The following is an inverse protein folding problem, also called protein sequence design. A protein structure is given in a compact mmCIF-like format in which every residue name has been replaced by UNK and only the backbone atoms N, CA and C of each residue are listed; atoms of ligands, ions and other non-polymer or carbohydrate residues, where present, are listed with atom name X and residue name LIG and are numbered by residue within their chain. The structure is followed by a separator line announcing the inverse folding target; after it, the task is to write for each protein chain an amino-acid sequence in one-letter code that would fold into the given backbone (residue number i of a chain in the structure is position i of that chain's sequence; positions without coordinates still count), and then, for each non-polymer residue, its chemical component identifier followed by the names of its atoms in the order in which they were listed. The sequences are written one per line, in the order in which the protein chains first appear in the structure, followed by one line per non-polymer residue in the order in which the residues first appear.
data_IF_160681233679
#
_entry.id   IF_160681233679
#
_cell.length_a   1.000
_cell.length_b   1.000
_cell.length_c   1.000
_cell.angle_alpha   90.00
_cell.angle_beta   90.00
_cell.angle_gamma   90.00
#
_symmetry.space_group_name_H-M   'P 1'
#
loop_
_entity.id
_entity.type
_entity.pdbx_description
1 polymer ?
#
# COMPACT_ATOMS: atom_id res chain seq x y z
N UNK A 1 -5.02 2.36 3.44
CA UNK A 1 -4.55 3.10 2.68
C UNK A 1 -3.11 2.47 2.09
N UNK A 2 -2.26 2.41 3.03
CA UNK A 2 -1.25 2.16 2.77
C UNK A 2 -0.97 0.55 2.69
N UNK A 3 -1.76 0.18 3.29
CA UNK A 3 -2.18 -2.01 3.10
C UNK A 3 -2.62 -1.62 1.50
N UNK A 4 -3.82 -1.15 0.97
CA UNK A 4 -4.43 -1.04 -0.29
C UNK A 4 -3.29 -0.79 -1.47
N UNK A 5 -2.48 -0.21 -1.28
CA UNK A 5 -1.11 -0.19 -1.76
C UNK A 5 -0.04 -1.24 -1.96
N UNK A 6 -0.15 -1.59 -0.65
CA UNK A 6 0.89 -2.76 -0.30
C UNK A 6 0.46 -4.38 -1.17
N UNK A 7 -0.82 -4.07 -0.87
CA UNK A 7 -1.50 -5.40 -1.27
C UNK A 7 -2.30 -5.46 -2.93
N UNK A 8 -1.86 -4.06 -3.66
CA UNK A 8 -1.75 -3.91 -5.19
C UNK A 8 -0.63 -4.64 -5.67
N UNK A 9 0.69 -4.09 -5.17
CA UNK A 9 1.99 -4.57 -5.21
C UNK A 9 2.15 -5.86 -4.96
N UNK A 10 1.40 -6.44 -4.02
CA UNK A 10 1.46 -8.15 -3.85
C UNK A 10 0.88 -8.73 -5.32
N UNK A 11 -0.42 -8.19 -5.82
CA UNK A 11 -1.24 -8.97 -7.00
C UNK A 11 -0.40 -8.32 -8.39
N UNK A 12 0.48 -7.31 -8.23
CA UNK A 12 1.28 -7.27 -9.41
C UNK A 12 2.50 -8.88 -9.77
N UNK A 13 3.06 -8.63 -8.36
CA UNK A 13 3.69 -9.94 -7.95
C UNK A 13 3.31 -10.84 -8.64
N UNK A 14 2.14 -11.29 -7.82
CA UNK A 14 1.88 -12.46 -7.95
C UNK A 14 1.50 -12.69 -9.82
N UNK A 15 1.32 -11.73 -10.25
CA UNK A 15 0.79 -11.40 -11.51
C UNK A 15 2.13 -11.90 -12.29
N UNK A 16 3.35 -11.18 -12.10
CA UNK A 16 4.43 -11.36 -12.75
C UNK A 16 4.97 -12.94 -12.45
N UNK A 17 4.52 -13.14 -11.13
CA UNK A 17 5.33 -14.82 -10.56
C UNK A 17 4.58 -16.02 -11.97
N UNK A 18 3.03 -15.72 -12.10
CA UNK A 18 2.36 -16.44 -12.88
C UNK A 18 2.61 -16.42 -14.31
N UNK A 19 3.06 -15.44 -14.75
CA UNK A 19 3.51 -15.54 -16.27
C UNK A 19 4.78 -15.65 -16.47
N UNK A 20 5.93 -16.13 -15.45
CA UNK A 20 7.13 -16.32 -15.64
C UNK A 20 6.92 -17.93 -15.22
N UNK A 21 5.93 -18.80 -14.60
CA UNK A 21 5.99 -20.09 -14.79
C UNK A 21 5.32 -20.65 -15.85
N UNK A 22 4.49 -19.86 -16.35
CA UNK A 22 3.80 -20.36 -17.64
C UNK A 22 5.34 -20.30 -18.93
N UNK A 23 5.58 -19.47 -18.76
CA UNK A 23 7.26 -19.22 -19.57
C UNK A 23 8.16 -20.03 -19.29
N UNK A 24 8.54 -20.87 -18.41
CA UNK A 24 9.10 -21.72 -17.51
C UNK A 24 8.23 -23.43 -18.50
N UNK A 25 7.25 -23.47 -18.23
CA UNK A 25 6.45 -24.30 -18.46
C UNK A 25 6.52 -24.58 -20.13
N UNK A 26 6.42 -23.48 -20.67
CA UNK A 26 6.64 -23.81 -22.23
C UNK A 26 8.00 -23.51 -22.62
N UNK A 27 9.29 -23.27 -21.99
CA UNK A 27 10.21 -23.42 -22.46
C UNK A 27 11.23 -24.72 -22.09
N UNK A 28 10.53 -25.46 -21.39
CA UNK A 28 10.75 -26.45 -20.36
C UNK A 28 10.88 -27.79 -21.20
N UNK A 29 10.30 -27.65 -22.22
CA UNK A 29 10.41 -28.82 -23.56
C UNK A 29 9.86 -29.99 -23.29
N UNK A 30 8.73 -30.26 -22.00
CA UNK A 30 9.21 -31.53 -21.47
C UNK A 30 7.68 -32.55 -22.22
N UNK A 31 8.07 -33.73 -22.39
CA UNK A 31 7.04 -34.40 -23.48
C UNK A 31 5.70 -34.50 -22.46
N UNK A 32 5.42 -34.11 -21.29
CA UNK A 32 4.36 -33.84 -20.85
C UNK A 32 3.70 -32.37 -21.26
N UNK A 33 3.87 -32.01 -22.03
CA UNK A 33 3.32 -31.02 -22.54
C UNK A 33 1.78 -30.35 -21.52
N UNK A 34 1.68 -29.44 -21.01
CA UNK A 34 0.47 -28.89 -20.57
C UNK A 34 -0.51 -28.76 -21.34
N UNK A 35 -1.66 -29.30 -21.77
CA UNK A 35 -2.55 -29.14 -22.56
C UNK A 35 -2.60 -27.92 -23.00
N UNK A 36 -3.38 -27.78 -24.29
CA UNK A 36 -4.23 -26.06 -24.56
C UNK A 36 -4.79 -25.73 -23.28
N UNK A 37 -5.99 -26.73 -22.38
CA UNK A 37 -6.58 -26.42 -21.49
C UNK A 37 -5.74 -25.85 -20.25
N UNK A 38 -4.57 -26.34 -19.77
CA UNK A 38 -4.00 -25.56 -18.90
C UNK A 38 -3.31 -24.80 -18.63
N UNK A 39 -2.74 -24.59 -20.50
CA UNK A 39 -2.34 -22.93 -19.94
C UNK A 39 -4.01 -21.76 -20.13
N UNK A 40 -5.28 -22.63 -21.13
CA UNK A 40 -5.97 -21.38 -20.88
C UNK A 40 -6.88 -21.35 -19.31
N UNK A 41 -6.24 -22.50 -18.55
CA UNK A 41 -6.54 -22.28 -17.01
C UNK A 41 -5.80 -21.28 -16.37
N UNK A 42 -4.52 -21.25 -16.41
CA UNK A 42 -3.17 -20.66 -15.90
C UNK A 42 -3.16 -18.96 -15.97
N UNK A 43 -3.69 -18.19 -17.41
CA UNK A 43 -4.24 -17.34 -17.85
C UNK A 43 -5.83 -17.06 -17.73
N UNK A 44 -6.53 -17.89 -17.29
CA UNK A 44 -7.90 -16.95 -16.95
C UNK A 44 -7.51 -16.69 -15.11
N UNK A 45 -6.60 -17.36 -14.69
CA UNK A 45 -6.22 -17.43 -13.25
C UNK A 45 -5.54 -15.84 -12.89
N UNK A 46 -4.69 -15.64 -14.15
CA UNK A 46 -4.17 -13.74 -14.05
C UNK A 46 -5.05 -13.23 -14.72
N UNK A 47 -5.87 -13.53 -15.22
CA UNK A 47 -7.24 -12.57 -15.56
C UNK A 47 -7.94 -12.38 -14.37
N UNK A 48 -8.48 -13.37 -13.65
CA UNK A 48 -9.16 -13.23 -12.67
C UNK A 48 -8.26 -11.84 -11.27
N UNK A 49 -6.97 -12.75 -11.43
CA UNK A 49 -6.11 -11.63 -10.53
C UNK A 49 -7.00 -9.93 -10.35
N UNK A 50 -6.60 -9.74 -11.98
CA UNK A 50 -6.64 -8.32 -12.56
C UNK A 50 -7.88 -7.86 -12.97
N UNK A 51 -9.00 -8.44 -12.64
CA UNK A 51 -10.47 -8.25 -12.81
C UNK A 51 -10.73 -8.04 -11.16
N UNK A 52 -10.46 -8.59 -10.40
CA UNK A 52 -10.78 -9.11 -8.84
C UNK A 52 -9.91 -7.92 -7.94
N UNK A 53 -8.88 -7.59 -8.48
CA UNK A 53 -8.28 -7.08 -7.48
C UNK A 53 -7.77 -5.70 -8.18
N UNK A 54 -7.34 -5.35 -9.64
CA UNK A 54 -6.90 -4.21 -9.94
C UNK A 54 -8.11 -3.27 -10.95
N UNK A 55 -9.15 -3.49 -11.08
CA UNK A 55 -9.52 -3.40 -12.40
C UNK A 55 -11.16 -2.24 -11.64
N UNK A 56 -11.10 -2.89 -9.92
CA UNK A 56 -12.28 -2.17 -9.38
C UNK A 56 -11.67 -1.07 -8.75
N UNK A 57 -10.44 -0.47 -9.35
CA UNK A 57 -9.46 0.48 -8.70
C UNK A 57 -9.06 1.74 -9.79
N UNK A 58 -8.36 2.52 -8.86
CA UNK A 58 -7.90 3.94 -9.71
C UNK A 58 -6.88 3.70 -10.51
N UNK A 59 -6.18 1.93 -10.53
CA UNK A 59 -5.33 1.68 -11.62
C UNK A 59 -5.48 1.48 -13.16
N UNK A 60 -6.91 1.22 -13.05
CA UNK A 60 -7.19 1.32 -14.54
C UNK A 60 -7.08 3.11 -15.17
N UNK A 61 -6.64 3.88 -14.40
CA UNK A 61 -6.16 5.07 -14.95
C UNK A 61 -4.24 4.76 -15.01
N UNK A 62 -3.87 4.46 -14.77
CA UNK A 62 -2.24 3.46 -14.69
C UNK A 62 -1.47 3.22 -16.15
N UNK A 63 -0.64 4.10 -16.53
CA UNK A 63 0.17 3.44 -18.04
C UNK A 63 0.35 2.17 -17.65
N UNK A 64 0.16 1.64 -19.31
CA UNK A 64 -0.08 0.18 -19.78
C UNK A 64 -1.27 -0.68 -18.82
N UNK A 65 -2.05 -0.08 -17.98
CA UNK A 65 -3.34 -1.04 -17.84
C UNK A 65 -4.26 -1.56 -18.54
N UNK A 66 -4.17 -0.73 -19.97
CA UNK A 66 -4.81 -1.42 -20.75
C UNK A 66 -4.07 -2.29 -21.92
N UNK A 67 -3.07 -2.40 -21.51
CA UNK A 67 -1.82 -2.85 -22.75
C UNK A 67 -2.00 -4.38 -21.53
N UNK A 68 -1.91 -4.06 -20.42
CA UNK A 68 -1.90 -5.35 -19.51
C UNK A 68 -3.04 -6.20 -20.12
N UNK A 69 -4.10 -5.65 -19.75
CA UNK A 69 -5.94 -5.94 -20.15
C UNK A 69 -5.79 -7.18 -21.57
N UNK A 70 -4.94 -6.33 -22.30
CA UNK A 70 -4.81 -6.55 -23.80
C UNK A 70 -4.19 -8.04 -23.86
N UNK A 71 -3.24 -8.04 -23.57
CA UNK A 71 -1.84 -9.20 -23.94
C UNK A 71 -2.24 -9.97 -22.90
N UNK A 72 -3.22 -10.19 -21.85
CA UNK A 72 -3.77 -11.21 -21.11
C UNK A 72 -4.96 -12.12 -21.88
N UNK A 73 -5.90 -10.94 -22.78
CA UNK A 73 -6.61 -11.13 -23.52
C UNK A 73 -6.01 -12.02 -25.02
N UNK A 74 -5.26 -11.42 -25.47
CA UNK A 74 -4.26 -12.08 -26.30
C UNK A 74 -3.84 -13.75 -25.97
N UNK A 75 -3.11 -13.80 -25.21
CA UNK A 75 -3.00 -15.12 -24.14
C UNK A 75 -3.94 -15.90 -24.66
N UNK A 76 -4.70 -15.86 -23.77
CA UNK A 76 -6.24 -16.25 -23.47
C UNK A 76 -6.38 -16.63 -25.21
N UNK A 77 -6.85 -16.08 -26.08
CA UNK A 77 -7.11 -16.19 -27.63
C UNK A 77 -6.14 -17.83 -28.14
N UNK A 78 -4.54 -17.28 -28.13
CA UNK A 78 -3.76 -18.18 -28.22
C UNK A 78 -3.66 -19.25 -27.72
N UNK A 79 -4.07 -19.11 -26.30
CA UNK A 79 -4.59 -20.90 -25.60
C UNK A 79 -5.38 -21.84 -25.86
N UNK A 80 -6.60 -20.57 -26.99
CA UNK A 80 -7.79 -21.69 -27.50
C UNK A 80 -7.94 -21.67 -28.44
N UNK A 81 -7.43 -21.41 -29.65
CA UNK A 81 -7.69 -21.61 -31.23
C UNK A 81 -6.33 -22.44 -31.75
N UNK A 82 -5.44 -22.59 -31.47
CA UNK A 82 -4.10 -23.20 -32.04
C UNK A 82 -2.86 -22.91 -30.82
N UNK A 83 -2.21 -23.54 -29.97
CA UNK A 83 -1.19 -23.26 -29.39
C UNK A 83 -0.46 -22.49 -30.12
N UNK A 84 -0.35 -21.04 -30.42
CA UNK A 84 0.37 -20.13 -30.66
C UNK A 84 1.41 -19.90 -29.50
N UNK A 85 2.30 -20.73 -29.25
CA UNK A 85 3.20 -20.80 -27.67
C UNK A 85 3.45 -19.56 -27.66
N UNK A 86 4.15 -19.09 -28.77
CA UNK A 86 4.93 -18.40 -29.13
C UNK A 86 4.13 -16.51 -28.78
N UNK A 87 2.74 -16.74 -29.33
CA UNK A 87 2.28 -16.06 -29.00
C UNK A 87 1.34 -15.60 -27.57
N UNK A 88 1.49 -16.50 -26.77
CA UNK A 88 1.42 -16.68 -25.46
C UNK A 88 2.75 -15.98 -24.75
N UNK A 89 3.40 -16.66 -25.16
CA UNK A 89 5.32 -16.59 -24.78
C UNK A 89 5.25 -14.99 -24.75
N UNK A 90 4.74 -14.56 -25.90
CA UNK A 90 5.38 -12.84 -26.22
C UNK A 90 4.35 -11.69 -25.14
N UNK A 91 2.95 -12.51 -25.31
CA UNK A 91 2.02 -11.01 -24.45
C UNK A 91 2.55 -11.39 -22.97
N UNK A 92 2.81 -13.02 -22.29
CA UNK A 92 3.11 -12.76 -20.77
C UNK A 92 5.04 -12.41 -20.89
N UNK A 93 5.84 -12.42 -21.71
CA UNK A 93 7.25 -11.24 -21.41
C UNK A 93 6.90 -9.52 -21.61
N UNK A 94 5.92 -9.22 -22.45
CA UNK A 94 5.16 -7.51 -22.74
C UNK A 94 4.86 -7.67 -21.12
N UNK A 95 4.00 -8.35 -20.44
CA UNK A 95 3.55 -8.46 -19.32
C UNK A 95 4.39 -7.77 -18.49
N UNK A 96 5.47 -9.24 -18.04
CA UNK A 96 6.53 -8.94 -17.31
C UNK A 96 7.77 -7.60 -17.45
N UNK A 97 7.70 -7.60 -19.00
CA UNK A 97 8.79 -6.55 -19.12
C UNK A 97 8.47 -5.24 -19.08
N UNK A 98 7.00 -4.53 -19.48
CA UNK A 98 6.34 -3.64 -19.66
C UNK A 98 5.18 -3.08 -18.94
N UNK A 99 4.25 -4.01 -18.74
CA UNK A 99 2.95 -3.55 -18.16
C UNK A 99 3.23 -3.68 -16.95
N UNK A 100 4.26 -4.53 -15.93
CA UNK A 100 3.68 -4.89 -14.57
C UNK A 100 4.39 -3.50 -13.87
N UNK A 101 6.40 -3.77 -14.80
CA UNK A 101 6.71 -2.33 -14.11
C UNK A 101 6.45 -1.10 -14.31
N UNK A 102 5.70 -0.76 -15.25
CA UNK A 102 4.81 0.57 -15.56
C UNK A 102 3.69 0.83 -14.47
N UNK A 103 3.05 0.06 -14.29
CA UNK A 103 1.51 0.26 -13.36
C UNK A 103 2.29 -0.23 -11.41
N UNK A 104 3.21 -0.66 -11.41
CA UNK A 104 3.88 -0.87 -10.14
C UNK A 104 4.49 0.43 -9.88
N UNK A 105 5.50 1.20 -10.88
CA UNK A 105 6.26 2.32 -11.19
C UNK A 105 4.93 3.72 -10.63
N UNK A 106 4.04 3.43 -10.67
CA UNK A 106 3.10 4.33 -11.03
C UNK A 106 1.93 4.58 -9.38
N UNK A 107 1.89 3.17 -9.01
CA UNK A 107 1.49 2.84 -7.78
C UNK A 107 2.48 3.58 -6.61
N UNK A 108 3.84 3.41 -6.74
CA UNK A 108 4.53 4.09 -6.17
C UNK A 108 4.56 5.86 -5.93
N UNK A 109 4.88 6.44 -6.91
CA UNK A 109 4.84 7.41 -7.86
C UNK A 109 3.13 8.33 -7.05
N UNK A 110 2.08 7.29 -7.11
CA UNK A 110 0.80 7.68 -6.52
C UNK A 110 0.80 7.58 -5.00
N UNK A 111 1.81 6.54 -4.76
CA UNK A 111 1.97 6.77 -3.21
C UNK A 111 2.99 7.90 -2.35
N UNK A 112 3.56 8.08 -2.71
CA UNK A 112 4.06 9.61 -2.62
C UNK A 112 3.86 11.03 -2.84
N UNK A 113 2.95 10.42 -3.55
CA UNK A 113 1.88 11.93 -4.02
C UNK A 113 0.85 11.83 -2.53
N UNK A 114 0.81 11.27 -2.14
CA UNK A 114 -0.67 10.78 -1.37
C UNK A 114 -0.41 10.26 0.24
N UNK A 115 1.15 9.71 0.95
CA UNK A 115 1.27 9.60 1.71
C UNK A 115 2.34 10.26 2.35
N UNK A 116 2.91 10.87 3.59
CA UNK A 116 4.10 11.11 3.78
C UNK A 116 5.37 10.45 4.00
N UNK A 117 6.27 10.99 3.38
CA UNK A 117 6.95 10.01 2.53
C UNK A 117 8.44 9.52 3.98
N UNK A 118 8.22 9.93 4.85
CA UNK A 118 8.92 9.87 6.20
C UNK A 118 7.96 8.19 6.79
N UNK A 119 7.29 8.68 7.02
CA UNK A 119 5.68 7.51 7.44
C UNK A 119 5.88 6.20 6.52
N UNK A 120 6.11 6.74 5.08
CA UNK A 120 5.93 5.50 4.09
C UNK A 120 7.86 4.59 4.40
N UNK A 121 8.57 5.28 4.61
CA UNK A 121 9.58 4.46 4.77
C UNK A 121 10.04 3.46 5.93
N UNK A 122 9.21 4.29 6.44
CA UNK A 122 9.26 3.29 8.51
C UNK A 122 8.13 2.12 8.28
N UNK A 123 7.33 2.04 7.83
CA UNK A 123 6.16 1.37 7.94
C UNK A 123 6.29 0.33 6.41
N UNK A 124 6.45 0.69 5.35
CA UNK A 124 6.21 0.18 3.71
C UNK A 124 6.65 -1.64 3.96
N UNK A 125 8.05 -1.72 4.13
CA UNK A 125 8.65 -3.00 4.65
C UNK A 125 8.16 -4.06 5.37
N UNK A 126 7.51 -3.56 6.38
CA UNK A 126 6.59 -3.76 7.83
C UNK A 126 5.36 -4.24 7.10
N UNK A 127 4.53 -3.42 6.45
CA UNK A 127 3.37 -4.00 6.11
C UNK A 127 3.57 -5.22 4.97
N UNK A 128 4.42 -5.36 3.87
CA UNK A 128 4.71 -6.43 3.09
C UNK A 128 4.89 -7.34 4.02
N UNK A 129 5.25 -7.72 5.06
CA UNK A 129 5.29 -8.76 5.53
C UNK A 129 4.30 -9.07 6.17
N UNK A 130 3.54 -8.21 6.85
CA UNK A 130 2.06 -8.46 7.20
C UNK A 130 2.51 -7.82 9.21
N UNK A 131 3.80 -7.54 9.13
CA UNK A 131 4.08 -6.66 10.65
C UNK A 131 3.43 -5.82 10.95
N UNK A 132 2.11 -6.13 11.57
CA UNK A 132 1.23 -4.80 11.63
C UNK A 132 1.47 -4.05 12.87
N UNK A 133 2.01 -5.08 13.94
CA UNK A 133 2.36 -4.31 15.03
C UNK A 133 3.30 -4.06 15.20
N UNK A 134 4.92 -4.04 14.27
CA UNK A 134 6.08 -3.57 14.01
C UNK A 134 5.61 -2.37 13.13
N UNK A 135 4.68 -2.07 12.09
CA UNK A 135 4.46 -1.09 11.56
C UNK A 135 4.25 -0.04 12.17
N UNK A 136 3.08 -0.20 13.38
CA UNK A 136 2.27 0.55 14.04
C UNK A 136 3.44 1.40 15.17
N UNK A 137 4.78 0.38 15.92
CA UNK A 137 5.46 0.80 16.60
C UNK A 137 6.99 1.31 16.01
N UNK A 138 6.64 1.24 14.61
CA UNK A 138 7.61 2.59 13.88
C UNK A 138 7.08 3.72 13.44
N UNK A 139 5.91 3.90 12.95
CA UNK A 139 4.75 4.99 12.83
C UNK A 139 5.11 6.04 14.23
N UNK A 140 4.38 5.18 15.32
CA UNK A 140 4.28 6.23 16.58
C UNK A 140 4.82 7.15 16.87
N UNK A 141 6.57 6.09 16.90
CA UNK A 141 7.58 6.98 17.50
C UNK A 141 8.12 8.20 16.28
N UNK A 142 7.85 8.61 15.53
CA UNK A 142 8.56 8.82 14.24
C UNK A 142 7.05 10.26 14.45
N UNK A 143 6.00 9.93 14.23
CA UNK A 143 5.42 11.09 14.75
C UNK A 143 5.15 11.79 15.63
N UNK A 144 5.11 11.32 16.72
CA UNK A 144 5.40 11.54 18.11
C UNK A 144 7.28 12.43 18.04
N UNK A 145 8.24 12.31 17.63
CA UNK A 145 9.12 12.94 17.24
C UNK A 145 9.05 14.32 16.44
N UNK A 146 8.14 14.11 15.48
CA UNK A 146 8.07 15.01 14.36
C UNK A 146 7.24 16.24 15.08
N UNK A 147 6.29 16.04 16.26
CA UNK A 147 5.52 16.91 16.99
C UNK A 147 6.36 17.24 17.88
N UNK A 148 7.33 16.85 18.63
CA UNK A 148 8.44 17.45 19.34
C UNK A 148 8.70 18.67 19.10
N UNK A 149 9.33 18.27 17.55
CA UNK A 149 10.46 19.07 16.97
C UNK A 149 9.95 20.44 16.45
N UNK A 150 8.56 20.32 16.04
CA UNK A 150 7.62 21.03 15.15
C UNK A 150 7.29 22.05 16.27
N UNK A 151 6.53 21.85 17.45
CA UNK A 151 5.88 22.55 18.43
C UNK A 151 7.17 23.07 19.65
N UNK A 152 8.45 22.58 19.47
CA UNK A 152 9.26 22.86 20.31
C UNK A 152 8.67 22.28 21.64
N UNK A 153 8.69 21.17 21.92
CA UNK A 153 8.36 20.59 22.94
C UNK A 153 9.15 19.69 23.59
N UNK A 154 9.53 19.68 24.89
CA UNK A 154 10.53 18.90 25.27
C UNK A 154 10.36 17.41 25.45
N UNK A 155 11.49 16.73 25.46
CA UNK A 155 11.98 14.75 25.65
C UNK A 155 11.18 14.60 26.50
N UNK A 156 11.05 15.38 27.73
CA UNK A 156 10.41 14.94 29.15
C UNK A 156 8.88 15.14 29.18
N UNK A 157 8.25 15.86 28.24
CA UNK A 157 7.12 15.27 27.90
C UNK A 157 6.71 13.98 26.86
N UNK A 158 6.28 12.85 28.54
CA UNK A 158 5.94 11.75 28.23
C UNK A 158 4.94 11.43 26.88
N UNK A 159 5.18 10.79 26.36
CA UNK A 159 3.95 10.12 25.19
C UNK A 159 2.99 9.87 25.08
N UNK A 160 1.94 9.89 24.09
CA UNK A 160 0.55 9.73 23.90
C UNK A 160 -0.21 10.66 24.29
N UNK A 161 -1.17 10.14 24.99
CA UNK A 161 -2.24 11.48 25.56
C UNK A 161 -1.57 13.13 25.75
N UNK A 162 -0.08 12.94 26.70
CA UNK A 162 0.18 13.82 27.19
C UNK A 162 0.99 14.48 26.40
N UNK A 163 1.55 14.61 25.49
CA UNK A 163 2.21 15.20 24.08
C UNK A 163 0.78 15.83 23.66
N UNK A 164 -0.17 14.72 22.97
CA UNK A 164 -1.14 15.11 22.70
C UNK A 164 -2.41 16.32 23.02
N UNK A 165 -2.16 16.66 24.10
CA UNK A 165 -2.84 17.48 25.02
C UNK A 165 -1.42 18.45 24.99
N UNK A 166 -0.21 18.62 24.99
CA UNK A 166 0.69 19.41 25.15
C UNK A 166 0.34 20.41 23.98
N UNK A 167 0.42 19.55 22.62
CA UNK A 167 0.41 20.28 21.24
C UNK A 167 -0.97 20.59 21.23
N UNK A 168 -1.94 20.21 20.69
CA UNK A 168 -3.79 20.71 21.23
C UNK A 168 -4.15 21.19 22.15
N UNK A 169 -3.32 21.69 23.31
CA UNK A 169 -3.50 22.75 24.16
C UNK A 169 -4.39 23.86 23.60
N UNK A 170 -5.07 24.73 24.19
CA UNK A 170 -5.43 26.21 23.57
C UNK A 170 -4.34 27.20 23.29
N UNK A 171 -2.94 27.31 23.88
CA UNK A 171 -1.89 28.15 23.96
C UNK A 171 -1.08 28.42 22.57
N UNK A 172 -1.53 26.85 21.77
CA UNK A 172 -0.53 26.69 20.80
C UNK A 172 -0.94 26.48 19.51
N UNK A 173 -0.46 27.87 18.80
CA UNK A 173 -1.06 27.92 17.34
C UNK A 173 -0.60 27.10 16.24
N UNK A 174 -1.32 26.31 15.53
CA UNK A 174 -1.12 25.27 14.99
C UNK A 174 -1.84 25.67 13.37
N UNK A 175 -0.40 25.40 12.50
CA UNK A 175 -0.72 26.09 11.04
C UNK A 175 -0.61 24.80 10.37
N UNK A 176 -1.87 24.64 9.61
CA UNK A 176 -1.75 23.60 8.38
C UNK A 176 -0.97 23.85 6.92
N UNK A 177 -0.57 22.98 6.51
CA UNK A 177 -0.19 22.84 5.04
C UNK A 177 -0.49 24.58 3.82
N UNK A 178 -1.38 24.64 4.29
CA UNK A 178 -2.47 25.26 3.46
C UNK A 178 -2.11 26.74 3.74
N UNK A 179 -1.67 26.80 4.95
CA UNK A 179 -1.45 28.21 5.74
C UNK A 179 -2.37 28.69 6.63
N UNK A 180 -3.69 28.61 6.75
CA UNK A 180 -4.25 28.48 7.45
C UNK A 180 -4.20 28.02 9.09
N UNK A 181 -4.68 28.41 9.99
CA UNK A 181 -4.63 28.62 11.32
C UNK A 181 -5.65 27.30 11.99
N UNK A 182 -5.58 26.39 12.60
CA UNK A 182 -6.57 25.47 13.18
C UNK A 182 -7.56 26.44 14.53
N UNK A 183 -8.69 26.45 13.98
CA UNK A 183 -9.37 26.57 15.29
C UNK A 183 -9.63 25.83 16.89
N UNK A 184 -9.83 26.74 17.88
CA UNK A 184 -10.49 25.84 18.96
C UNK A 184 -11.24 24.63 18.91
N UNK A 185 -12.08 24.34 18.06
CA UNK A 185 -12.65 23.82 17.71
C UNK A 185 -12.36 22.01 17.00
N UNK A 186 -11.60 22.68 16.03
CA UNK A 186 -10.22 21.87 15.20
C UNK A 186 -9.48 21.21 16.36
N UNK A 187 -8.91 22.09 17.12
CA UNK A 187 -7.71 21.70 17.52
C UNK A 187 -8.29 20.60 18.59
N UNK A 188 -9.83 20.72 19.51
CA UNK A 188 -10.33 19.91 20.36
C UNK A 188 -10.29 18.44 19.49
N UNK A 189 -11.14 18.58 18.27
CA UNK A 189 -11.12 17.12 17.28
C UNK A 189 -9.96 16.29 17.70
N UNK A 190 -8.83 17.06 16.90
CA UNK A 190 -7.74 16.77 16.70
C UNK A 190 -7.35 15.95 17.96
N UNK A 191 -7.32 16.42 18.93
CA UNK A 191 -6.96 16.10 19.99
C UNK A 191 -7.85 14.64 20.58
N UNK A 192 -8.90 14.86 20.63
CA UNK A 192 -10.37 13.58 20.41
C UNK A 192 -9.57 12.20 19.65
N UNK A 193 -8.86 12.64 18.87
CA UNK A 193 -9.25 11.67 17.79
C UNK A 193 -7.34 11.00 17.87
N UNK A 194 -6.89 12.14 18.44
CA UNK A 194 -5.19 11.48 18.36
C UNK A 194 -5.35 10.90 19.45
N UNK A 195 -5.78 11.12 20.56
CA UNK A 195 -5.53 10.00 21.56
C UNK A 195 -6.69 9.46 21.81
N UNK A 196 -7.54 8.82 21.13
CA UNK A 196 -8.34 7.45 20.97
C UNK A 196 -8.11 6.31 20.34
N UNK A 197 -6.98 7.21 19.10
CA UNK A 197 -5.91 6.74 18.76
C UNK A 197 -4.75 6.12 19.25
N UNK A 198 -4.01 6.68 19.95
CA UNK A 198 -2.78 6.18 20.93
C UNK A 198 -3.96 4.95 22.16
N UNK A 199 -4.73 5.04 22.40
CA UNK A 199 -5.63 3.82 23.53
C UNK A 199 -5.98 2.79 22.42
N UNK A 200 -6.49 3.06 21.44
CA UNK A 200 -7.35 1.80 20.73
C UNK A 200 -5.75 0.74 20.50
N UNK A 201 -5.05 1.58 19.58
CA UNK A 201 -3.98 1.17 19.09
C UNK A 201 -2.69 1.17 19.72
N UNK A 202 -1.77 2.03 19.57
CA UNK A 202 -0.76 2.34 20.25
C UNK A 202 -0.29 1.70 21.44
N UNK A 203 -1.11 2.06 22.36
CA UNK A 203 -1.03 1.43 24.33
C UNK A 203 -1.44 -0.57 24.01
N UNK A 204 -1.93 -0.64 23.26
CA UNK A 204 -2.16 -2.25 22.78
C UNK A 204 -1.32 -2.99 21.99
N UNK A 205 -0.31 -2.61 21.35
CA UNK A 205 0.87 -2.41 20.71
C UNK A 205 2.22 -2.57 21.40
N UNK A 206 1.99 -1.97 22.98
CA UNK A 206 3.10 -1.82 23.25
C UNK A 206 3.10 -2.15 24.50
N UNK A 207 1.66 -2.75 24.98
CA UNK A 207 1.55 -3.36 26.74
C UNK A 207 1.05 -4.47 26.42
N UNK A 208 0.14 -4.49 25.69
CA UNK A 208 -0.41 -5.86 25.66
C UNK A 208 -0.41 -7.22 25.21
N UNK A 209 0.61 -7.21 24.39
CA UNK A 209 1.01 -8.18 23.41
C UNK A 209 0.10 -8.82 22.69
N UNK A 210 -0.75 -8.14 22.77
CA UNK A 210 -1.87 -8.74 21.52
C UNK A 210 -1.61 -8.02 20.45
N UNK A 211 -2.27 -9.15 19.15
CA UNK A 211 -1.88 -8.89 17.75
C UNK A 211 -2.72 -7.40 17.18
N UNK A 212 -2.07 -6.35 17.04
CA UNK A 212 -2.92 -5.62 16.46
C UNK A 212 -3.40 -6.19 14.81
N UNK A 213 -4.38 -6.18 14.88
CA UNK A 213 -5.34 -7.00 13.71
C UNK A 213 -4.62 -5.75 12.09
N UNK A 214 -5.24 -5.80 11.07
CA UNK A 214 -5.04 -4.82 10.17
C UNK A 214 -5.67 -4.13 9.71
N UNK A 215 -7.28 -3.80 9.85
CA UNK A 215 -7.79 -2.64 10.13
C UNK A 215 -7.48 -2.38 11.38
N UNK A 216 -7.26 -1.98 12.52
CA UNK A 216 -6.15 -1.25 13.36
C UNK A 216 -5.16 -0.68 13.60
N UNK A 217 -4.25 -1.05 12.35
CA UNK A 217 -3.13 -0.88 11.32
C UNK A 217 -3.09 0.04 10.37
N UNK A 218 -4.17 -0.21 10.03
CA UNK A 218 -4.98 0.77 8.48
C UNK A 218 -5.49 1.91 9.01
N UNK A 219 -6.41 1.78 9.90
CA UNK A 219 -7.05 2.90 10.74
C UNK A 219 -5.73 4.11 11.10
N UNK A 220 -4.75 3.34 11.81
CA UNK A 220 -3.66 4.06 13.29
C UNK A 220 -2.81 4.99 11.75
N UNK A 221 -2.16 4.39 10.50
CA UNK A 221 -1.65 4.99 10.02
C UNK A 221 -2.42 5.94 8.51
N UNK A 222 -3.33 5.97 8.68
CA UNK A 222 -4.14 6.58 7.64
C UNK A 222 -4.48 7.64 8.34
N UNK A 223 -5.06 7.91 9.77
CA UNK A 223 -4.73 8.88 11.17
C UNK A 223 -3.42 9.64 10.63
N UNK A 224 -2.83 8.86 11.12
CA UNK A 224 -1.29 9.29 11.40
C UNK A 224 -0.59 9.89 10.19
N UNK A 225 -0.85 9.72 8.87
CA UNK A 225 -0.92 10.18 7.85
C UNK A 225 -1.74 11.60 7.54
N UNK A 226 -3.25 11.45 7.74
CA UNK A 226 -3.30 12.84 7.72
C UNK A 226 -3.10 13.60 8.16
N UNK A 227 -2.83 13.82 9.48
CA UNK A 227 -2.03 14.55 10.67
C UNK A 227 -0.78 14.59 10.23
N UNK A 228 0.11 14.08 9.92
CA UNK A 228 1.35 14.49 9.13
C UNK A 228 1.00 15.37 7.66
N UNK A 229 0.17 15.40 7.40
CA UNK A 229 -0.04 15.87 5.93
C UNK A 229 -0.95 17.07 5.69
N UNK A 230 -1.92 17.12 7.05
CA UNK A 230 -2.48 18.26 7.24
C UNK A 230 -2.06 19.59 8.13
N UNK A 231 -0.90 18.88 8.72
CA UNK A 231 -0.57 20.05 9.92
C UNK A 231 0.78 20.10 9.78
N UNK A 232 1.42 21.58 9.32
CA UNK A 232 2.67 21.86 9.19
C UNK A 232 3.51 21.89 10.34
N UNK A 233 4.41 20.56 10.24
CA UNK A 233 5.66 20.01 11.05
C UNK A 233 6.65 19.77 10.52
#
# INVERSE_FOLDING_TARGET
MFLYFASLIEILEQIDKECRLVIEDIESESPEYPSAKYFADRIRYIESLVKENLAKTPLVNAPRFKDLSRHISFGMYYSTKQPGIQGIQGNLQDIILYDIPAIRQWILEFMEGHIDGELLEVTKKRLQNNDYIGAVRAAFPLFSQRMRLSFGIDASVKDGAKLIDKVFGETTTIHLRNGAILTGKEKESFNSLLKGLYQLVRNNAIHEHDSITLEQADAALATLNYVLRTIKM
#
